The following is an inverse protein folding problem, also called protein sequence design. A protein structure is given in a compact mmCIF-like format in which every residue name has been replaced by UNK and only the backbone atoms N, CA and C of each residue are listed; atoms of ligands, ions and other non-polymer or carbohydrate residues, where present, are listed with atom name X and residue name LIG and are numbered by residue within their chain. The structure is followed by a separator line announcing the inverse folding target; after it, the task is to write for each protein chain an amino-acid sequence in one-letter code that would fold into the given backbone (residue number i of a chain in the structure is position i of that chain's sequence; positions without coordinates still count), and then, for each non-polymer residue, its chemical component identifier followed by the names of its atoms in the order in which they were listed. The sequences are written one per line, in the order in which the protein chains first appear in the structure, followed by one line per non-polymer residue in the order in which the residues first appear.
data_IF_665322622057
#
_entry.id   IF_665322622057
#
_cell.length_a   1.000
_cell.length_b   1.000
_cell.length_c   1.000
_cell.angle_alpha   90.00
_cell.angle_beta   90.00
_cell.angle_gamma   90.00
#
_symmetry.space_group_name_H-M   'P 1'
#
loop_
_entity.id
_entity.type
_entity.pdbx_description
1 polymer ?
#
# COMPACT_ATOMS: atom_id res chain seq x y z
N UNK A 1 98.63 23.24 6.25
CA UNK A 1 98.70 21.65 5.98
C UNK A 1 96.94 21.36 6.34
N UNK A 2 96.40 21.43 5.57
CA UNK A 2 94.80 21.33 5.42
C UNK A 2 93.98 20.31 4.54
N UNK A 3 94.15 19.17 4.95
CA UNK A 3 93.65 17.62 3.88
C UNK A 3 91.91 18.09 3.79
N UNK A 4 91.58 18.23 3.00
CA UNK A 4 90.24 18.24 2.24
C UNK A 4 89.82 17.07 2.06
N UNK A 5 88.54 16.17 3.03
CA UNK A 5 88.14 15.08 2.66
C UNK A 5 86.51 15.71 1.80
N UNK A 6 87.20 14.73 0.43
CA UNK A 6 85.60 14.98 -0.07
C UNK A 6 84.49 13.69 0.02
N UNK A 7 83.20 13.95 0.61
CA UNK A 7 82.03 13.52 0.36
C UNK A 7 81.29 12.87 -0.60
N UNK A 8 81.48 11.55 -1.07
CA UNK A 8 80.72 11.33 -2.44
C UNK A 8 78.82 11.61 -1.85
N UNK A 9 77.74 12.07 -2.02
CA UNK A 9 76.62 11.64 -1.62
C UNK A 9 76.13 10.98 -2.61
N UNK A 10 75.49 9.95 -2.46
CA UNK A 10 74.89 9.30 -3.50
C UNK A 10 73.54 9.70 -3.20
N UNK A 11 72.72 10.26 -4.15
CA UNK A 11 71.66 10.33 -4.10
C UNK A 11 70.63 9.01 -4.45
N UNK A 12 70.02 8.29 -3.61
CA UNK A 12 69.33 7.40 -3.92
C UNK A 12 67.67 7.72 -4.40
N UNK A 13 67.35 7.72 -5.87
CA UNK A 13 65.91 8.11 -5.80
C UNK A 13 65.41 6.85 -5.73
N UNK A 14 64.19 7.24 -4.74
CA UNK A 14 63.30 6.41 -4.61
C UNK A 14 62.16 6.66 -5.45
N UNK A 15 61.94 5.66 -6.34
CA UNK A 15 60.51 5.66 -7.40
C UNK A 15 59.33 5.16 -6.04
N UNK A 16 58.54 6.34 -5.82
CA UNK A 16 56.95 6.22 -5.86
C UNK A 16 56.21 5.85 -6.37
N UNK A 17 55.54 4.95 -6.99
CA UNK A 17 54.70 4.15 -7.73
C UNK A 17 53.20 4.90 -6.70
N UNK A 18 52.60 5.61 -7.03
CA UNK A 18 51.66 6.13 -6.91
C UNK A 18 50.68 5.52 -7.69
N UNK A 19 50.04 4.32 -7.17
CA UNK A 19 49.12 3.27 -7.41
C UNK A 19 47.65 4.39 -7.65
N UNK A 20 47.50 4.82 -8.81
CA UNK A 20 46.05 5.72 -8.65
C UNK A 20 44.99 4.23 -8.19
N UNK A 21 44.15 5.05 -7.55
CA UNK A 21 42.98 4.47 -6.85
C UNK A 21 42.06 4.15 -8.14
N UNK A 22 41.90 2.81 -7.96
CA UNK A 22 41.03 2.37 -8.88
C UNK A 22 40.03 2.83 -8.59
N UNK A 23 39.07 3.82 -9.02
CA UNK A 23 37.50 4.03 -8.77
C UNK A 23 36.98 2.85 -9.44
N UNK A 24 36.37 1.90 -8.52
CA UNK A 24 35.50 0.90 -8.27
C UNK A 24 34.11 1.95 -7.76
N UNK A 25 33.72 2.61 -8.57
CA UNK A 25 32.36 2.81 -8.72
C UNK A 25 31.53 1.17 -8.36
N UNK A 26 31.52 1.50 -7.26
CA UNK A 26 30.33 0.40 -6.87
C UNK A 26 29.23 0.53 -7.54
N UNK A 27 28.99 -0.08 -8.73
CA UNK A 27 27.89 -0.04 -9.45
C UNK A 27 26.28 -0.65 -9.00
N UNK A 28 25.38 0.10 -8.24
CA UNK A 28 24.19 -0.18 -7.71
C UNK A 28 24.17 -1.49 -8.22
N UNK A 29 24.00 -2.31 -7.36
CA UNK A 29 23.40 -3.50 -7.83
C UNK A 29 21.87 -3.51 -8.35
N UNK A 30 21.51 -3.99 -9.31
CA UNK A 30 20.81 -3.74 -9.79
C UNK A 30 19.36 -4.70 -10.17
N UNK A 31 18.22 -5.19 -9.72
CA UNK A 31 17.31 -6.42 -9.97
C UNK A 31 17.08 -6.36 -11.33
N UNK A 32 17.03 -7.59 -11.89
CA UNK A 32 17.33 -7.95 -13.30
C UNK A 32 15.62 -7.47 -13.72
N UNK A 33 14.74 -8.27 -12.50
CA UNK A 33 13.54 -8.25 -12.74
C UNK A 33 12.67 -7.44 -11.61
N UNK A 34 11.53 -6.79 -12.02
CA UNK A 34 10.50 -6.22 -11.00
C UNK A 34 10.11 -7.59 -10.08
N UNK A 35 9.88 -7.05 -8.75
CA UNK A 35 9.19 -8.07 -7.83
C UNK A 35 7.84 -7.05 -7.01
N UNK A 36 7.06 -7.64 -6.79
CA UNK A 36 6.28 -7.33 -5.63
C UNK A 36 6.88 -8.33 -4.51
N UNK A 37 5.96 -7.55 -3.03
CA UNK A 37 6.19 -7.99 -1.57
C UNK A 37 5.03 -8.03 -1.13
N UNK A 38 4.88 -9.53 -0.51
CA UNK A 38 3.41 -9.59 0.01
C UNK A 38 3.66 -10.40 1.43
N UNK A 39 2.58 -10.83 1.75
CA UNK A 39 2.17 -11.69 2.70
C UNK A 39 1.72 -12.84 2.54
N UNK A 40 1.50 -14.17 2.50
CA UNK A 40 1.03 -15.00 2.13
C UNK A 40 0.87 -16.15 3.20
N UNK A 41 -0.21 -16.82 3.18
CA UNK A 41 -0.48 -17.78 4.06
C UNK A 41 -0.06 -19.26 3.60
N UNK A 42 1.34 -19.56 4.17
CA UNK A 42 1.81 -20.79 3.30
C UNK A 42 2.02 -22.14 4.69
N UNK A 43 1.54 -22.92 4.31
CA UNK A 43 1.08 -24.15 5.31
C UNK A 43 0.30 -23.18 6.66
N UNK A 44 -0.39 -22.44 6.55
CA UNK A 44 -1.68 -21.26 7.43
C UNK A 44 -0.48 -20.89 8.16
N UNK A 45 0.85 -20.37 7.51
CA UNK A 45 1.94 -19.62 8.45
C UNK A 45 1.89 -18.22 7.21
N UNK A 46 1.88 -17.02 7.65
CA UNK A 46 1.72 -15.80 7.45
C UNK A 46 3.49 -15.66 7.36
N UNK A 47 3.75 -15.51 5.26
CA UNK A 47 5.31 -15.84 5.42
C UNK A 47 5.29 -14.69 4.00
N UNK A 48 6.17 -13.47 4.39
CA UNK A 48 6.64 -12.83 3.99
C UNK A 48 7.41 -13.54 2.24
N UNK A 49 6.47 -12.91 0.99
CA UNK A 49 6.90 -13.40 -0.43
C UNK A 49 7.40 -12.49 -1.04
N UNK A 50 7.89 -12.62 -2.47
CA UNK A 50 8.10 -11.65 -3.70
C UNK A 50 7.57 -12.20 -4.59
N UNK A 51 6.41 -11.69 -5.41
CA UNK A 51 5.77 -11.88 -5.92
C UNK A 51 6.41 -11.47 -7.76
N UNK A 52 6.53 -12.43 -8.49
CA UNK A 52 7.55 -12.50 -10.17
C UNK A 52 6.58 -13.03 -11.01
N UNK A 53 7.26 -12.69 -12.38
CA UNK A 53 6.88 -13.55 -13.54
C UNK A 53 5.97 -13.20 -13.92
N UNK A 54 5.02 -11.47 -14.12
CA UNK A 54 3.97 -11.19 -14.05
C UNK A 54 2.62 -11.70 -13.15
N UNK A 55 3.19 -11.40 -11.64
CA UNK A 55 2.09 -12.04 -11.02
C UNK A 55 1.81 -13.45 -11.04
N UNK A 56 2.48 -14.72 -11.48
CA UNK A 56 2.24 -15.96 -11.49
C UNK A 56 2.97 -16.51 -10.31
N UNK A 57 3.96 -16.13 -9.69
CA UNK A 57 4.72 -17.23 -9.04
C UNK A 57 4.56 -16.10 -7.24
N UNK A 58 5.00 -16.70 -6.30
CA UNK A 58 5.23 -16.35 -5.05
C UNK A 58 6.53 -17.47 -4.69
N UNK A 59 7.58 -16.52 -4.01
CA UNK A 59 8.68 -17.13 -3.18
C UNK A 59 9.17 -16.55 -2.19
N UNK A 60 8.94 -17.80 -1.44
CA UNK A 60 9.12 -17.72 0.23
C UNK A 60 10.72 -16.54 0.37
N UNK A 61 10.53 -15.65 0.87
CA UNK A 61 12.24 -14.95 0.34
C UNK A 61 12.70 -15.66 1.78
N UNK A 62 12.17 -15.44 2.55
CA UNK A 62 13.47 -16.47 3.51
C UNK A 62 14.48 -17.77 3.29
N UNK A 63 12.98 -18.76 2.79
CA UNK A 63 13.25 -19.76 1.79
C UNK A 63 14.70 -19.59 0.86
N UNK A 64 14.15 -19.10 0.17
CA UNK A 64 15.15 -18.67 -0.96
C UNK A 64 16.52 -18.15 -0.50
N UNK A 65 16.48 -17.00 0.40
CA UNK A 65 17.59 -16.90 0.64
C UNK A 65 18.43 -17.60 1.45
N UNK A 66 17.75 -18.52 2.52
CA UNK A 66 18.91 -19.58 3.07
C UNK A 66 19.56 -20.26 2.28
N UNK A 67 18.32 -20.94 0.71
CA UNK A 67 19.07 -21.57 -0.35
C UNK A 67 20.07 -21.14 -1.37
N UNK A 68 20.01 -19.64 -1.10
CA UNK A 68 21.13 -19.25 -1.85
C UNK A 68 22.34 -19.05 -0.66
N UNK A 69 22.52 -19.23 0.50
CA UNK A 69 23.85 -19.16 1.50
C UNK A 69 24.62 -20.08 1.27
N UNK A 70 23.70 -20.99 0.98
CA UNK A 70 24.25 -22.60 0.43
C UNK A 70 25.94 -22.38 -0.02
N UNK A 71 25.40 -21.40 -1.17
CA UNK A 71 26.67 -21.36 -1.77
C UNK A 71 27.57 -20.56 -1.35
N UNK A 72 29.12 -20.53 -1.18
CA UNK A 72 29.95 -20.09 -0.83
C UNK A 72 30.44 -18.51 -1.00
N UNK A 73 29.74 -17.50 -2.02
CA UNK A 73 30.14 -16.40 -2.43
C UNK A 73 28.98 -15.55 -1.89
N UNK A 74 28.22 -15.81 -1.48
CA UNK A 74 26.42 -15.30 -1.10
C UNK A 74 27.41 -15.54 0.90
N UNK A 75 27.00 -14.21 1.48
CA UNK A 75 27.66 -13.61 2.70
C UNK A 75 25.88 -14.27 3.51
N UNK A 76 25.65 -14.94 4.56
CA UNK A 76 24.63 -14.92 5.46
C UNK A 76 23.97 -13.67 6.07
N UNK A 77 22.72 -14.08 5.64
CA UNK A 77 21.75 -12.77 6.36
C UNK A 77 20.45 -13.12 6.55
N UNK A 78 20.14 -12.53 7.97
CA UNK A 78 18.64 -13.05 8.18
C UNK A 78 17.99 -12.46 7.43
N UNK A 79 16.54 -12.41 7.11
CA UNK A 79 15.61 -11.94 6.51
C UNK A 79 14.72 -11.81 7.51
N UNK A 80 13.52 -10.96 7.93
CA UNK A 80 12.67 -10.46 8.25
C UNK A 80 11.55 -11.06 8.30
N UNK A 81 11.11 -11.34 9.66
CA UNK A 81 9.73 -12.65 10.01
C UNK A 81 8.47 -11.88 9.14
N UNK A 82 8.54 -10.58 9.25
CA UNK A 82 7.21 -10.08 8.82
C UNK A 82 7.64 -8.79 7.80
N UNK A 83 6.36 -8.28 7.35
CA UNK A 83 6.54 -7.21 6.36
C UNK A 83 7.03 -6.05 6.68
N UNK A 84 6.34 -5.99 8.40
CA UNK A 84 7.26 -3.94 8.64
C UNK A 84 8.84 -4.32 8.85
N UNK A 85 9.14 -5.30 9.50
CA UNK A 85 10.78 -5.24 9.52
C UNK A 85 10.99 -6.03 8.21
N UNK A 86 10.62 -6.40 7.14
CA UNK A 86 11.19 -6.26 5.84
C UNK A 86 11.07 -4.42 5.49
N UNK A 87 9.84 -4.11 5.51
CA UNK A 87 9.92 -2.38 5.32
C UNK A 87 11.34 -1.74 6.35
N UNK A 88 11.17 -1.62 7.26
CA UNK A 88 12.19 -0.89 8.48
C UNK A 88 13.68 -1.19 7.37
N UNK A 89 14.23 -2.15 7.15
CA UNK A 89 15.47 -3.17 6.77
C UNK A 89 15.49 -2.34 5.13
N UNK A 90 14.60 -2.24 4.30
CA UNK A 90 14.30 -2.09 2.99
C UNK A 90 15.58 -0.83 2.34
N UNK A 91 15.23 0.26 2.94
CA UNK A 91 16.08 1.45 2.75
C UNK A 91 17.52 1.17 3.07
N UNK A 92 17.70 0.01 3.89
CA UNK A 92 18.96 0.46 5.07
C UNK A 92 20.13 -0.66 4.58
N UNK A 93 20.04 -1.11 3.37
CA UNK A 93 20.67 -2.17 2.53
C UNK A 93 19.68 -3.80 2.36
N UNK A 94 18.79 -3.94 3.05
CA UNK A 94 17.95 -4.95 2.57
C UNK A 94 17.59 -5.37 1.01
N UNK A 95 17.15 -4.34 0.85
CA UNK A 95 16.57 -4.27 -0.85
C UNK A 95 18.08 -4.59 -1.75
N UNK A 96 19.31 -4.24 -1.75
CA UNK A 96 20.61 -5.18 -2.50
C UNK A 96 20.35 -6.52 -1.81
N UNK A 97 19.91 -7.02 -0.97
CA UNK A 97 19.64 -8.67 -0.86
C UNK A 97 19.31 -9.52 -1.15
N UNK A 98 17.86 -8.41 -1.54
CA UNK A 98 16.66 -9.13 -2.01
C UNK A 98 17.19 -8.79 -3.51
N UNK A 99 17.41 -7.82 -4.05
CA UNK A 99 18.15 -7.97 -5.71
C UNK A 99 18.84 -9.35 -5.86
N UNK A 100 20.13 -9.65 -4.87
CA UNK A 100 20.52 -10.97 -4.98
C UNK A 100 19.75 -11.97 -5.37
N UNK A 101 19.12 -12.10 -4.49
CA UNK A 101 18.09 -13.33 -3.96
C UNK A 101 17.39 -13.74 -5.92
N UNK A 102 16.84 -12.29 -6.36
CA UNK A 102 15.81 -12.38 -7.36
C UNK A 102 17.09 -12.40 -8.53
N UNK A 103 18.28 -11.97 -8.62
CA UNK A 103 19.17 -12.39 -9.75
C UNK A 103 19.81 -14.09 -9.53
N UNK A 104 19.95 -14.28 -8.28
CA UNK A 104 20.57 -15.80 -8.15
C UNK A 104 19.04 -16.78 -8.87
N UNK A 105 17.81 -16.58 -8.38
CA UNK A 105 16.72 -17.19 -9.00
C UNK A 105 16.41 -17.57 -10.62
N UNK A 106 16.40 -16.29 -10.78
CA UNK A 106 16.66 -15.83 -12.17
C UNK A 106 17.71 -16.64 -13.35
N UNK A 107 18.99 -16.59 -12.63
CA UNK A 107 20.39 -16.43 -13.57
C UNK A 107 20.36 -18.35 -13.30
N UNK A 108 19.73 -18.99 -12.50
CA UNK A 108 19.84 -20.47 -11.77
C UNK A 108 18.37 -21.08 -12.52
N UNK A 109 17.75 -20.38 -13.22
CA UNK A 109 16.38 -20.64 -13.97
C UNK A 109 15.37 -21.68 -12.68
N UNK A 110 15.76 -20.86 -11.46
CA UNK A 110 14.70 -21.78 -10.48
C UNK A 110 13.50 -21.40 -10.53
N UNK A 111 12.56 -20.62 -11.28
CA UNK A 111 11.46 -20.35 -10.89
C UNK A 111 10.23 -21.27 -12.30
N UNK A 112 10.92 -21.82 -13.04
CA UNK A 112 10.31 -22.62 -13.79
C UNK A 112 10.62 -24.39 -13.96
N UNK A 113 10.23 -25.03 -14.96
CA UNK A 113 9.76 -26.59 -14.86
C UNK A 113 10.32 -26.84 -14.10
N UNK A 114 11.31 -28.19 -14.33
CA UNK A 114 11.60 -29.18 -13.43
C UNK A 114 12.96 -28.50 -12.38
N UNK A 115 13.26 -27.35 -12.57
CA UNK A 115 14.28 -27.06 -11.45
C UNK A 115 13.43 -25.97 -10.56
N UNK A 116 12.23 -25.77 -10.74
CA UNK A 116 11.09 -25.22 -9.61
C UNK A 116 11.36 -25.46 -8.06
N UNK A 117 11.85 -24.78 -7.28
CA UNK A 117 12.00 -25.14 -6.28
C UNK A 117 10.68 -25.40 -5.26
N UNK A 118 10.78 -26.06 -3.79
CA UNK A 118 9.97 -25.96 -3.17
C UNK A 118 8.79 -25.06 -2.57
N UNK A 119 10.40 -23.33 -2.47
CA UNK A 119 9.55 -22.72 -2.08
C UNK A 119 9.05 -21.50 -3.01
N UNK A 120 8.75 -22.15 -4.03
CA UNK A 120 8.56 -20.99 -5.13
C UNK A 120 6.63 -22.04 -5.47
N UNK A 121 5.75 -21.37 -5.30
CA UNK A 121 4.38 -21.81 -5.21
C UNK A 121 3.64 -20.48 -6.67
N UNK A 122 2.75 -21.29 -7.40
CA UNK A 122 1.49 -20.46 -8.39
C UNK A 122 0.80 -20.16 -7.14
N UNK A 123 0.87 -18.72 -7.80
CA UNK A 123 -0.29 -17.69 -7.14
C UNK A 123 -1.33 -17.97 -6.61
N UNK A 124 -1.94 -18.71 -7.37
CA UNK A 124 -3.67 -19.26 -6.89
C UNK A 124 -3.43 -20.72 -6.08
N UNK A 125 -1.85 -21.16 -5.29
CA UNK A 125 -2.15 -22.29 -4.64
C UNK A 125 -1.73 -22.13 -3.38
N UNK A 126 -1.71 -20.45 -2.61
CA UNK A 126 -1.87 -19.68 -1.48
C UNK A 126 -3.09 -18.73 -1.06
N UNK A 127 -3.33 -18.44 0.11
CA UNK A 127 -3.95 -17.86 0.01
C UNK A 127 -3.22 -15.95 0.85
N UNK A 128 -3.67 -14.96 -0.39
CA UNK A 128 -3.16 -13.57 -0.23
C UNK A 128 -3.61 -13.29 0.99
N UNK A 129 -2.47 -12.57 1.90
CA UNK A 129 -3.47 -11.71 2.77
C UNK A 129 -2.78 -10.70 3.14
N UNK A 130 -3.64 -9.79 3.28
CA UNK A 130 -2.98 -8.25 4.20
C UNK A 130 -1.47 -7.92 4.11
N UNK A 131 -0.91 -6.98 2.79
CA UNK A 131 0.91 -7.08 2.81
C UNK A 131 1.35 -6.76 4.36
N UNK A 132 0.54 -5.76 5.05
CA UNK A 132 0.84 -5.20 6.56
C UNK A 132 -0.46 -5.33 7.32
N UNK A 133 -0.41 -6.28 7.97
CA UNK A 133 -1.72 -6.87 8.61
C UNK A 133 -1.82 -5.75 9.73
N UNK A 134 -1.28 -4.54 9.98
CA UNK A 134 -0.97 -4.06 11.83
C UNK A 134 -0.11 -2.96 11.41
N UNK A 135 -0.09 -1.80 10.36
CA UNK A 135 0.39 -0.59 10.46
C UNK A 135 0.11 0.60 11.37
N UNK A 136 0.89 0.66 11.76
CA UNK A 136 0.57 1.85 13.37
C UNK A 136 -0.16 2.84 12.75
N UNK A 137 -0.43 3.73 11.91
CA UNK A 137 -1.43 3.82 11.51
C UNK A 137 -1.84 3.98 10.08
N UNK A 138 -3.25 4.15 9.83
CA UNK A 138 -4.12 4.31 8.52
C UNK A 138 -4.19 5.41 8.56
N UNK A 139 -3.62 6.46 7.75
CA UNK A 139 -4.17 7.86 6.93
C UNK A 139 -4.66 7.68 5.92
N UNK A 140 -6.00 8.64 5.97
CA UNK A 140 -7.23 8.25 4.77
C UNK A 140 -7.13 9.88 4.27
N UNK A 141 -7.26 10.01 2.79
CA UNK A 141 -7.49 11.78 2.49
C UNK A 141 -9.06 11.47 1.59
N UNK A 142 -9.76 12.33 2.77
CA UNK A 142 -11.25 12.44 3.07
C UNK A 142 -11.80 13.53 1.64
N UNK A 143 -12.08 13.53 0.33
CA UNK A 143 -12.82 14.46 -0.71
C UNK A 143 -11.01 14.45 -1.46
N UNK A 144 -10.48 13.65 -2.10
CA UNK A 144 -9.15 14.43 -2.41
C UNK A 144 -9.32 14.07 -4.15
N UNK A 145 -10.52 13.93 -4.70
CA UNK A 145 -10.52 14.00 -6.37
C UNK A 145 -11.87 14.64 -6.57
N UNK A 146 -12.02 15.16 -7.86
CA UNK A 146 -12.53 16.64 -8.18
C UNK A 146 -13.88 16.28 -8.65
N UNK A 147 -14.23 14.77 -8.92
CA UNK A 147 -14.71 14.52 -9.57
C UNK A 147 -16.25 13.73 -7.66
N UNK A 148 -15.53 13.76 -7.02
CA UNK A 148 -15.62 13.08 -5.73
C UNK A 148 -16.53 14.50 -4.80
N UNK A 149 -15.97 15.69 -5.50
CA UNK A 149 -16.07 16.78 -4.40
C UNK A 149 -17.81 17.14 -4.52
N UNK A 150 -18.70 16.61 -4.94
CA UNK A 150 -20.33 16.63 -5.22
C UNK A 150 -20.66 16.06 -5.81
N UNK A 151 -20.67 14.62 -5.35
CA UNK A 151 -21.49 13.66 -5.61
C UNK A 151 -22.78 13.81 -5.23
N UNK A 152 -24.11 13.22 -6.33
CA UNK A 152 -25.45 13.60 -5.89
C UNK A 152 -25.77 15.05 -6.04
N UNK A 153 -24.91 15.94 -6.96
CA UNK A 153 -25.24 17.12 -7.31
C UNK A 153 -25.42 17.10 -8.79
N UNK A 154 -26.47 18.38 -8.91
CA UNK A 154 -26.95 18.64 -10.63
C UNK A 154 -25.55 18.80 -11.08
N UNK A 155 -25.93 19.21 -12.58
CA UNK A 155 -24.55 19.18 -13.55
C UNK A 155 -24.30 21.00 -13.35
N UNK A 156 -25.06 21.65 -12.88
CA UNK A 156 -24.29 23.28 -12.63
C UNK A 156 -23.81 23.09 -11.30
N UNK A 157 -24.40 22.73 -10.17
CA UNK A 157 -23.73 22.67 -8.88
C UNK A 157 -22.40 21.85 -9.13
N UNK A 158 -22.37 20.69 -10.03
CA UNK A 158 -21.05 20.16 -9.70
C UNK A 158 -20.30 21.12 -10.34
N UNK A 159 -20.65 21.93 -11.82
CA UNK A 159 -19.15 22.64 -12.38
C UNK A 159 -19.12 23.86 -11.21
N UNK A 160 -20.53 24.41 -10.40
CA UNK A 160 -19.80 25.25 -9.49
C UNK A 160 -18.55 25.28 -8.77
N UNK A 161 -19.22 23.74 -7.87
CA UNK A 161 -18.10 23.13 -6.90
C UNK A 161 -17.09 22.62 -7.66
N UNK A 162 -16.69 22.00 -8.60
CA UNK A 162 -15.21 21.92 -9.28
C UNK A 162 -14.24 23.39 -9.67
N UNK A 163 -15.01 24.29 -9.97
CA UNK A 163 -14.62 25.84 -10.72
C UNK A 163 -14.12 26.37 -9.18
N UNK A 164 -14.77 26.31 -7.91
CA UNK A 164 -14.62 26.71 -6.15
C UNK A 164 -13.65 25.96 -6.24
N UNK A 165 -13.22 24.73 -6.31
CA UNK A 165 -12.18 24.06 -5.60
C UNK A 165 -11.21 24.05 -6.69
N UNK A 166 -10.53 24.18 -7.47
CA UNK A 166 -9.28 24.22 -8.87
C UNK A 166 -9.29 26.13 -8.24
N UNK A 167 -10.40 27.02 -8.25
CA UNK A 167 -9.86 28.01 -7.64
C UNK A 167 -8.67 28.32 -6.50
N UNK A 168 -9.48 27.21 -5.08
CA UNK A 168 -9.13 27.20 -4.35
C UNK A 168 -8.80 25.97 -3.84
N UNK A 169 -8.38 25.22 -3.42
CA UNK A 169 -7.76 23.79 -3.11
C UNK A 169 -7.74 23.46 -1.51
N UNK A 170 -7.74 24.71 -0.77
CA UNK A 170 -7.61 24.81 0.87
C UNK A 170 -6.21 24.15 0.92
N UNK A 171 -6.18 23.61 2.43
CA UNK A 171 -5.17 22.08 2.36
C UNK A 171 -6.36 20.95 2.67
N UNK A 172 -5.06 19.78 2.49
CA UNK A 172 -5.57 18.51 2.79
C UNK A 172 -6.63 18.22 3.54
N UNK A 173 -7.58 17.22 4.01
CA UNK A 173 -7.83 17.11 5.07
C UNK A 173 -8.08 15.27 5.19
N UNK A 174 -7.11 15.07 5.80
CA UNK A 174 -6.92 13.46 6.46
C UNK A 174 -7.20 13.07 7.71
N UNK A 175 -8.26 11.47 7.94
CA UNK A 175 -8.30 11.36 9.07
C UNK A 175 -7.96 9.76 9.24
N UNK A 176 -7.91 9.08 10.37
CA UNK A 176 -7.42 8.03 10.79
C UNK A 176 -8.58 6.73 11.00
N UNK A 177 -8.03 5.35 10.57
CA UNK A 177 -9.10 4.23 10.79
C UNK A 177 -8.24 3.39 11.79
N UNK A 178 -9.17 2.65 11.83
CA UNK A 178 -8.73 1.47 12.99
C UNK A 178 -7.73 0.88 11.92
N UNK A 179 -6.50 0.02 12.54
CA UNK A 179 -5.63 -1.12 11.98
C UNK A 179 -6.42 -2.17 11.81
N UNK A 180 -6.36 -3.06 13.23
CA UNK A 180 -6.43 -4.39 13.48
C UNK A 180 -7.97 -4.36 13.56
N UNK A 181 -8.37 -5.40 13.07
CA UNK A 181 -9.43 -5.94 12.44
C UNK A 181 -10.32 -5.09 11.36
N UNK A 182 -10.28 -3.81 10.96
CA UNK A 182 -10.70 -3.29 10.01
C UNK A 182 -9.92 -3.63 8.51
N UNK A 183 -9.04 -3.70 8.52
CA UNK A 183 -7.90 -4.43 7.79
C UNK A 183 -7.96 -5.75 6.95
N UNK A 184 -8.44 -6.44 5.92
CA UNK A 184 -8.41 -7.50 5.43
C UNK A 184 -7.76 -7.92 4.13
N UNK A 185 -7.07 -8.72 3.75
CA UNK A 185 -6.64 -9.01 2.45
C UNK A 185 -7.50 -9.48 1.78
N UNK A 186 -7.14 -10.05 -0.02
CA UNK A 186 -7.45 -10.09 -1.03
C UNK A 186 -8.34 -11.30 -0.80
N UNK A 187 -9.91 -11.72 -1.43
CA UNK A 187 -10.46 -12.99 -1.10
C UNK A 187 -11.22 -12.52 0.14
N UNK A 188 -10.99 -11.79 1.22
CA UNK A 188 -11.84 -11.76 2.65
C UNK A 188 -13.04 -10.95 2.02
N UNK A 189 -13.94 -11.81 3.11
CA UNK A 189 -15.26 -11.06 2.98
C UNK A 189 -15.15 -9.31 3.51
N UNK A 190 -16.47 -8.62 3.00
CA UNK A 190 -16.40 -7.25 3.33
C UNK A 190 -17.74 -7.59 4.52
N UNK A 191 -17.81 -7.35 5.79
CA UNK A 191 -18.71 -7.43 6.69
C UNK A 191 -19.95 -6.59 6.70
N UNK A 192 -20.98 -6.57 6.45
CA UNK A 192 -21.64 -4.87 6.24
C UNK A 192 -22.18 -5.51 7.90
N UNK A 193 -21.96 -4.22 8.82
CA UNK A 193 -22.66 -4.64 10.09
C UNK A 193 -23.93 -4.89 10.48
N UNK A 194 -24.34 -5.64 11.15
CA UNK A 194 -25.77 -5.76 11.81
C UNK A 194 -27.01 -4.26 11.53
N UNK A 195 -27.76 -4.41 11.13
CA UNK A 195 -28.36 -3.02 10.95
C UNK A 195 -28.29 -2.13 10.09
N UNK A 196 -27.01 -1.94 9.00
CA UNK A 196 -26.28 -0.73 8.30
C UNK A 196 -26.89 -0.80 7.01
N UNK A 197 -27.48 -0.53 6.02
CA UNK A 197 -27.97 -0.69 4.74
C UNK A 197 -27.19 0.76 3.82
N UNK A 198 -26.39 1.26 4.43
CA UNK A 198 -25.91 2.22 2.93
C UNK A 198 -24.37 1.96 3.46
N UNK A 199 -24.09 0.98 2.88
CA UNK A 199 -22.25 0.81 2.91
C UNK A 199 -21.88 1.11 1.26
N UNK A 200 -21.08 1.85 1.01
CA UNK A 200 -20.64 1.86 -0.13
C UNK A 200 -19.01 1.75 -0.26
N UNK A 201 -18.19 1.62 -1.70
CA UNK A 201 -17.11 1.26 -1.31
C UNK A 201 -16.25 2.37 -1.80
N UNK A 202 -14.73 2.64 -2.06
CA UNK A 202 -13.59 3.84 -2.75
C UNK A 202 -12.57 3.23 -2.65
N UNK A 203 -12.40 2.63 -3.97
CA UNK A 203 -11.29 2.34 -4.38
C UNK A 203 -9.72 3.47 -4.45
N UNK A 204 -8.82 3.08 -3.57
CA UNK A 204 -7.83 3.94 -3.51
C UNK A 204 -6.78 3.62 -3.90
N UNK A 205 -5.49 3.75 -3.96
CA UNK A 205 -4.11 3.86 -4.06
C UNK A 205 -3.65 4.10 -2.44
N UNK A 206 -2.72 3.32 -1.90
CA UNK A 206 -2.10 3.18 -0.87
C UNK A 206 -0.66 3.28 -0.61
N UNK A 207 -0.22 4.42 -0.25
CA UNK A 207 1.44 4.63 -0.06
C UNK A 207 1.85 4.07 0.88
N UNK A 208 3.21 3.56 1.25
CA UNK A 208 3.80 2.78 2.45
C UNK A 208 4.70 3.61 2.75
N UNK A 209 5.08 3.69 3.82
CA UNK A 209 6.10 4.60 4.57
C UNK A 209 6.98 3.75 4.76
N UNK A 210 8.84 3.76 3.92
CA UNK A 210 9.89 3.27 4.18
C UNK A 210 10.56 3.53 4.93
N UNK A 211 10.29 5.08 5.52
CA UNK A 211 11.76 5.97 6.59
C UNK A 211 10.69 6.77 7.38
N UNK A 212 11.44 6.52 8.52
CA UNK A 212 10.68 7.97 9.71
C UNK A 212 10.78 9.10 9.12
N UNK A 213 9.60 9.83 9.07
CA UNK A 213 10.04 11.47 8.28
C UNK A 213 9.22 12.69 9.65
N UNK A 214 9.06 13.47 9.69
CA UNK A 214 8.79 14.55 10.27
C UNK A 214 9.29 16.15 9.00
N UNK A 215 7.86 17.06 9.01
CA UNK A 215 8.06 17.67 8.15
C UNK A 215 9.01 17.79 6.54
N UNK A 216 8.64 16.67 5.91
CA UNK A 216 8.80 16.21 4.84
C UNK A 216 8.08 17.20 3.46
N UNK A 217 9.31 17.68 2.91
CA UNK A 217 8.57 18.55 1.69
C UNK A 217 8.24 18.00 0.90
N UNK A 218 7.19 18.55 0.24
CA UNK A 218 6.50 17.81 -0.85
C UNK A 218 7.52 17.53 -2.30
N UNK A 219 8.80 18.00 -2.75
CA UNK A 219 10.03 17.77 -3.20
C UNK A 219 11.02 16.47 -2.69
N UNK A 220 10.80 16.39 -1.27
CA UNK A 220 11.23 14.66 -0.87
C UNK A 220 10.39 13.83 -0.52
N UNK A 221 9.38 13.85 -0.73
CA UNK A 221 7.91 13.09 -0.32
C UNK A 221 8.62 11.65 -0.86
N UNK A 222 8.65 11.54 -1.95
CA UNK A 222 8.94 10.06 -3.06
C UNK A 222 10.35 9.48 -1.82
N UNK A 223 11.03 10.00 -1.31
CA UNK A 223 12.23 9.65 -0.38
C UNK A 223 11.59 9.16 0.86
N UNK A 224 10.67 8.99 1.01
CA UNK A 224 10.22 8.06 2.25
C UNK A 224 8.88 7.11 2.03
N UNK A 225 8.99 7.03 0.78
CA UNK A 225 7.76 6.18 0.31
C UNK A 225 8.46 4.69 -0.09
N UNK A 226 8.19 3.64 0.74
CA UNK A 226 8.46 2.05 0.41
C UNK A 226 7.97 1.59 -1.15
N UNK A 227 6.73 1.72 -1.31
CA UNK A 227 5.73 1.19 -2.52
C UNK A 227 4.27 1.59 -2.24
N UNK A 228 3.52 0.89 -3.18
CA UNK A 228 2.39 1.16 -3.75
C UNK A 228 1.30 0.08 -3.10
N UNK A 229 0.52 0.14 -3.14
CA UNK A 229 -0.89 -1.37 -2.92
C UNK A 229 -2.24 -0.40 -3.38
N UNK A 230 -3.00 -1.51 -3.51
CA UNK A 230 -4.53 -1.45 -3.53
C UNK A 230 -4.98 -0.82 -2.22
N UNK A 231 -5.98 -0.21 -1.67
CA UNK A 231 -7.35 -0.49 -0.72
C UNK A 231 -7.82 0.19 -1.15
N UNK A 232 -9.31 -0.20 -0.56
CA UNK A 232 -10.19 -0.03 -0.22
C UNK A 232 -10.84 0.79 1.19
N UNK A 233 -11.48 2.28 1.16
CA UNK A 233 -12.28 2.97 1.94
C UNK A 233 -13.47 2.35 2.44
N UNK A 234 -14.12 1.20 2.68
CA UNK A 234 -15.13 0.99 2.75
C UNK A 234 -15.60 2.15 3.65
N UNK A 235 -16.89 2.47 3.96
CA UNK A 235 -17.83 3.71 4.18
C UNK A 235 -19.35 3.46 4.32
N UNK A 236 -19.67 3.37 5.38
CA UNK A 236 -21.03 3.76 6.42
C UNK A 236 -21.84 5.11 6.29
N UNK A 237 -22.49 5.70 5.30
CA UNK A 237 -23.12 6.89 4.96
C UNK A 237 -24.57 6.77 5.86
N UNK A 238 -24.94 5.61 6.77
CA UNK A 238 -26.02 5.69 7.63
C UNK A 238 -26.17 6.56 8.39
N UNK A 239 -25.21 7.42 8.64
CA UNK A 239 -24.65 8.51 9.85
C UNK A 239 -25.13 7.59 11.32
N UNK A 240 -24.82 8.87 12.38
CA UNK A 240 -25.18 8.61 13.71
C UNK A 240 -26.68 8.42 13.76
N UNK A 241 -26.80 7.60 14.67
CA UNK A 241 -28.29 6.73 15.34
C UNK A 241 -29.16 8.41 15.54
N UNK A 242 -30.48 8.37 14.90
CA UNK A 242 -31.00 9.66 15.94
C UNK A 242 -31.10 9.34 17.43
N UNK A 243 -31.39 10.56 17.79
CA UNK A 243 -30.88 11.22 18.96
C UNK A 243 -29.33 11.35 19.67
N UNK A 244 -28.44 11.16 18.76
CA UNK A 244 -27.01 11.18 18.99
C UNK A 244 -26.43 12.90 18.62
N UNK A 245 -25.84 13.40 19.20
CA UNK A 245 -25.28 14.44 19.66
C UNK A 245 -24.54 14.95 17.97
N UNK A 246 -25.17 16.65 17.82
CA UNK A 246 -24.47 16.99 16.58
C UNK A 246 -24.59 16.45 15.28
N UNK A 247 -24.51 17.77 14.28
CA UNK A 247 -25.10 17.51 12.98
C UNK A 247 -23.95 17.12 12.52
N UNK A 248 -22.50 16.68 12.39
CA UNK A 248 -21.75 16.05 11.98
C UNK A 248 -21.14 15.05 11.61
N UNK A 249 -20.13 14.52 10.55
CA UNK A 249 -19.91 13.16 10.28
C UNK A 249 -19.38 12.63 11.79
N UNK A 250 -20.19 11.88 12.07
CA UNK A 250 -18.94 10.52 12.91
C UNK A 250 -18.41 10.06 12.18
N UNK A 251 -16.58 9.83 12.09
CA UNK A 251 -15.94 9.05 11.19
C UNK A 251 -15.48 7.83 12.04
N UNK A 252 -15.81 7.61 13.90
CA UNK A 252 -15.85 6.36 13.97
C UNK A 252 -16.70 5.54 13.75
N UNK A 253 -18.16 6.24 13.39
CA UNK A 253 -19.66 5.39 13.05
C UNK A 253 -19.28 5.29 11.38
N UNK A 254 -18.84 6.17 10.29
CA UNK A 254 -18.81 5.92 8.80
C UNK A 254 -17.66 5.57 8.87
N UNK A 255 -16.60 4.63 8.96
CA UNK A 255 -14.98 4.40 8.54
C UNK A 255 -14.59 3.67 9.55
N UNK A 256 -14.85 3.11 10.61
CA UNK A 256 -14.68 2.47 11.61
C UNK A 256 -14.69 1.25 12.18
N UNK A 257 -15.34 0.67 10.95
CA UNK A 257 -16.24 -0.65 11.58
C UNK A 257 -15.30 -1.67 11.35
N UNK A 258 -15.14 -3.26 11.61
CA UNK A 258 -14.36 -4.13 11.01
C UNK A 258 -14.39 -4.43 9.69
N UNK A 259 -13.09 -5.35 8.92
CA UNK A 259 -13.47 -5.30 7.48
C UNK A 259 -13.43 -4.19 6.49
N UNK A 260 -13.47 -2.72 6.95
CA UNK A 260 -13.67 -1.50 6.04
C UNK A 260 -12.38 -1.16 5.70
N UNK A 261 -11.13 -1.28 5.78
CA UNK A 261 -9.81 -1.33 4.91
C UNK A 261 -9.22 -2.47 3.95
N UNK A 262 -10.10 -2.42 3.32
CA UNK A 262 -9.18 -3.74 2.38
C UNK A 262 -7.89 -3.36 1.30
N UNK A 263 -6.70 -3.89 1.70
CA UNK A 263 -5.16 -3.75 1.48
C UNK A 263 -4.61 -5.21 0.52
N UNK A 264 -4.13 -4.51 -0.47
CA UNK A 264 -2.97 -5.89 -1.03
C UNK A 264 -3.34 -5.36 -2.74
N UNK A 265 -2.91 -6.24 -3.52
CA UNK A 265 -3.01 -8.24 -3.16
C UNK A 265 -1.21 -8.34 -1.97
N UNK A 266 -0.26 -6.95 -2.88
CA UNK A 266 0.47 -7.00 -2.81
C UNK A 266 1.67 -5.64 -2.99
N UNK A 267 2.35 -4.97 -2.17
CA UNK A 267 3.26 -3.66 -2.44
C UNK A 267 3.79 -3.99 -3.78
N UNK A 268 4.10 -2.82 -4.48
CA UNK A 268 5.13 -2.70 -5.22
C UNK A 268 6.22 -1.57 -5.42
N UNK A 269 7.33 -1.95 -4.66
CA UNK A 269 8.11 -0.88 -4.45
C UNK A 269 8.43 0.10 -5.78
N UNK A 270 8.61 1.18 -4.82
CA UNK A 270 8.66 2.68 -5.61
C UNK A 270 9.17 2.55 -6.92
N UNK A 271 10.67 2.01 -6.91
CA UNK A 271 11.30 1.59 -8.22
C UNK A 271 10.99 0.92 -9.03
N UNK A 272 9.81 0.39 -9.06
CA UNK A 272 9.27 -0.64 -10.21
C UNK A 272 7.85 -0.17 -10.38
N UNK A 273 7.02 1.02 -9.53
CA UNK A 273 6.08 1.45 -10.03
C UNK A 273 6.19 2.61 -10.85
N UNK A 274 7.37 3.74 -10.22
CA UNK A 274 7.34 4.78 -11.06
C UNK A 274 6.48 5.70 -10.65
N UNK A 275 6.45 6.92 -11.25
CA UNK A 275 6.10 8.20 -10.75
C UNK A 275 4.21 8.03 -10.72
N UNK A 276 3.55 7.76 -9.41
CA UNK A 276 2.28 7.60 -9.07
C UNK A 276 1.41 8.50 -9.64
N UNK A 277 1.84 10.10 -10.05
CA UNK A 277 1.43 10.90 -10.10
C UNK A 277 0.69 10.65 -11.79
N UNK A 278 1.79 10.06 -13.04
CA UNK A 278 1.75 9.97 -14.29
C UNK A 278 1.12 8.16 -14.23
N UNK A 279 1.83 7.19 -13.40
CA UNK A 279 1.03 6.10 -13.91
C UNK A 279 -0.16 5.52 -12.91
N UNK A 280 -0.79 6.21 -12.04
CA UNK A 280 -2.34 5.69 -11.58
C UNK A 280 -3.42 5.64 -12.42
N UNK A 281 -3.50 4.77 -12.38
CA UNK A 281 -5.30 4.22 -13.45
C UNK A 281 -5.78 3.59 -12.41
N UNK A 282 -6.60 3.76 -11.71
CA UNK A 282 -7.57 2.83 -10.61
C UNK A 282 -8.81 2.62 -10.65
N UNK A 283 -9.98 1.43 -11.21
CA UNK A 283 -11.19 0.87 -11.69
C UNK A 283 -11.39 0.35 -10.04
N UNK A 284 -13.30 0.13 -10.14
CA UNK A 284 -13.38 -0.47 -9.53
C UNK A 284 -14.70 -0.94 -10.12
N UNK A 285 -15.17 -2.23 -9.71
CA UNK A 285 -15.91 -3.14 -10.76
C UNK A 285 -16.84 -4.18 -9.45
N UNK A 286 -18.44 -3.94 -9.90
CA UNK A 286 -19.37 -4.55 -9.12
C UNK A 286 -20.14 -5.92 -9.59
N UNK A 287 -20.16 -6.87 -9.80
CA UNK A 287 -20.91 -7.33 -10.72
C UNK A 287 -20.74 -7.23 -11.58
N UNK A 288 -19.23 -7.00 -12.53
CA UNK A 288 -18.78 -6.60 -13.78
C UNK A 288 -19.49 -5.26 -14.52
N UNK A 289 -20.00 -4.34 -13.20
CA UNK A 289 -20.03 -2.87 -13.39
C UNK A 289 -18.80 -1.95 -13.18
N UNK A 290 -18.84 -1.45 -14.02
CA UNK A 290 -17.34 -0.45 -13.68
C UNK A 290 -18.20 0.85 -12.81
N UNK A 291 -18.14 1.42 -11.52
CA UNK A 291 -18.53 2.27 -10.71
C UNK A 291 -17.45 3.30 -10.91
N UNK A 292 -16.62 2.98 -10.54
CA UNK A 292 -15.60 3.97 -10.20
C UNK A 292 -14.18 3.91 -11.92
N UNK A 293 -13.55 4.90 -12.11
CA UNK A 293 -12.58 4.67 -12.70
C UNK A 293 -11.78 6.45 -12.75
N UNK A 294 -10.56 6.72 -12.21
CA UNK A 294 -9.87 7.76 -12.31
C UNK A 294 -8.28 8.09 -12.47
N UNK A 295 -7.76 8.80 -12.85
CA UNK A 295 -6.01 8.63 -12.84
C UNK A 295 -5.38 9.71 -12.14
N UNK A 296 -4.33 9.58 -11.82
CA UNK A 296 -3.61 10.39 -10.49
C UNK A 296 -4.15 12.09 -10.65
N UNK A 297 -3.71 12.33 -12.09
CA UNK A 297 -4.28 13.69 -12.78
C UNK A 297 -5.12 14.49 -12.13
N UNK A 298 -6.43 13.46 -11.52
CA UNK A 298 -7.88 14.03 -11.24
C UNK A 298 -8.04 14.81 -9.74
N UNK A 299 -6.68 14.13 -8.62
CA UNK A 299 -6.42 14.35 -7.26
C UNK A 299 -6.34 15.93 -7.11
N UNK A 300 -7.14 16.70 -6.04
CA UNK A 300 -7.15 17.75 -5.62
C UNK A 300 -5.93 18.53 -5.40
N UNK A 301 -5.57 17.69 -4.33
CA UNK A 301 -4.08 16.82 -3.69
C UNK A 301 -3.11 16.19 -4.39
N UNK A 302 -1.78 16.23 -4.39
CA UNK A 302 -1.15 15.01 -5.14
C UNK A 302 -0.40 14.50 -4.37
N UNK A 303 0.23 12.77 -4.20
CA UNK A 303 0.87 12.10 -3.02
C UNK A 303 2.11 13.19 -2.58
N UNK A 304 2.43 14.17 -3.11
CA UNK A 304 3.87 14.62 -2.55
C UNK A 304 2.88 15.85 -1.40
N UNK A 305 2.26 16.29 -1.72
CA UNK A 305 1.64 16.82 -0.82
C UNK A 305 0.54 16.56 0.29
N UNK A 306 -0.13 15.45 -0.20
CA UNK A 306 -0.40 14.91 1.05
C UNK A 306 0.73 13.85 2.58
N UNK A 307 2.13 13.78 1.96
CA UNK A 307 2.88 13.61 2.56
C UNK A 307 3.40 14.70 3.34
N UNK A 308 3.52 15.95 3.01
CA UNK A 308 4.14 17.11 3.41
C UNK A 308 3.09 17.56 4.14
N UNK A 309 1.50 17.49 3.86
CA UNK A 309 0.51 17.73 5.14
C UNK A 309 0.63 17.08 6.10
N UNK A 310 0.32 15.57 5.69
CA UNK A 310 0.58 14.44 6.81
C UNK A 310 1.87 14.29 7.88
N UNK A 311 3.00 14.36 7.40
CA UNK A 311 4.00 14.97 7.99
C UNK A 311 4.13 16.24 9.25
N UNK A 312 3.59 17.26 8.66
CA UNK A 312 3.93 18.46 9.34
C UNK A 312 2.72 18.36 10.40
N UNK A 313 1.93 17.34 10.57
CA UNK A 313 1.51 17.53 12.02
C UNK A 313 1.74 15.93 12.54
N UNK A 314 2.16 14.88 11.77
CA UNK A 314 2.55 13.60 12.94
C UNK A 314 3.87 13.39 12.52
N UNK A 315 4.91 12.12 12.99
CA UNK A 315 5.82 11.79 12.39
C UNK A 315 5.56 10.61 11.95
N UNK A 316 5.71 10.25 10.67
CA UNK A 316 5.34 8.79 10.08
C UNK A 316 6.38 7.75 9.85
N UNK A 317 6.45 6.60 10.16
CA UNK A 317 7.62 5.69 10.28
C UNK A 317 7.12 4.61 9.25
N UNK A 318 8.68 4.02 9.12
CA UNK A 318 8.30 2.70 8.30
C UNK A 318 6.70 1.61 7.96
N UNK A 319 6.12 1.47 7.52
CA UNK A 319 5.08 0.66 7.47
C UNK A 319 3.70 1.34 7.66
N UNK A 320 3.84 2.45 8.20
CA UNK A 320 2.67 3.51 8.19
C UNK A 320 2.07 3.49 6.64
N UNK A 321 0.99 3.40 6.65
CA UNK A 321 0.01 3.46 5.17
C UNK A 321 -0.60 4.56 5.51
N UNK A 322 -1.08 5.82 4.20
CA UNK A 322 -2.12 6.87 4.06
C UNK A 322 -2.00 6.21 2.55
N UNK A 323 -3.99 6.59 2.53
CA UNK A 323 -4.70 6.18 1.43
C UNK A 323 -4.78 7.45 0.61
N UNK A 324 -4.48 7.68 -0.86
CA UNK A 324 -5.01 8.95 -1.11
C UNK A 324 -6.25 9.71 -1.33
N UNK A 325 -7.41 8.94 -1.05
CA UNK A 325 -8.52 9.26 -1.60
C UNK A 325 -8.98 8.65 -2.34
N UNK A 326 -10.30 9.03 -3.01
CA UNK A 326 -11.15 8.19 -3.77
C UNK A 326 -11.71 8.76 -5.03
N UNK A 327 -11.81 8.84 -6.43
CA UNK A 327 -12.72 9.26 -7.15
C UNK A 327 -14.48 9.05 -6.85
N UNK A 328 -15.24 10.03 -7.94
CA UNK A 328 -16.45 10.05 -8.00
C UNK A 328 -16.99 8.74 -8.86
N UNK A 329 -18.19 8.13 -7.74
CA UNK A 329 -18.61 7.41 -8.91
C UNK A 329 -18.97 6.11 -7.32
N UNK A 330 -19.54 6.38 -6.40
CA UNK A 330 -19.11 5.84 -5.11
C UNK A 330 -20.97 5.52 -4.85
N UNK A 331 -21.33 4.79 -3.68
CA UNK A 331 -22.76 4.69 -3.35
C UNK A 331 -23.51 5.84 -3.39
N UNK A 332 -22.72 7.52 -2.79
CA UNK A 332 -23.45 8.24 -3.27
C UNK A 332 -23.90 9.20 -4.10
N UNK A 333 -23.00 8.81 -5.36
CA UNK A 333 -22.96 8.81 -6.18
C UNK A 333 -24.26 8.86 -7.45
N UNK A 334 -24.76 7.60 -6.59
CA UNK A 334 -26.49 6.95 -7.26
C UNK A 334 -25.94 6.29 -8.53
N UNK A 335 -25.10 5.62 -8.51
CA UNK A 335 -24.11 4.88 -9.64
C UNK A 335 -25.34 3.81 -10.34
N UNK A 336 -26.16 3.94 -11.43
CA UNK A 336 -27.46 2.39 -11.55
C UNK A 336 -26.12 1.54 -11.79
N UNK A 337 -26.45 0.31 -10.92
CA UNK A 337 -26.52 -0.94 -11.00
C UNK A 337 -27.42 -1.85 -11.48
N UNK A 338 -27.02 -3.39 -11.17
CA UNK A 338 -28.18 -4.51 -11.66
C UNK A 338 -29.05 -4.66 -10.48
N UNK A 339 -28.75 -4.63 -9.13
CA UNK A 339 -29.16 -4.49 -7.80
C UNK A 339 -30.72 -3.49 -7.66
N UNK A 340 -29.84 -2.17 -8.11
CA UNK A 340 -31.34 -1.43 -8.40
C UNK A 340 -30.98 -0.46 -6.69
N UNK A 341 -29.76 -0.88 -6.18
CA UNK A 341 -29.60 -0.06 -4.87
C UNK A 341 -28.17 0.74 -5.33
N UNK A 342 -28.35 1.76 -4.61
CA UNK A 342 -26.92 2.65 -4.79
C UNK A 342 -25.91 2.30 -3.54
N UNK A 343 -26.19 1.49 -2.90
CA UNK A 343 -25.06 1.15 -1.60
C UNK A 343 -24.78 -1.12 -1.85
N UNK A 344 -23.87 -1.05 -1.14
CA UNK A 344 -23.59 -2.66 -1.30
C UNK A 344 -24.67 -3.38 -0.68
N UNK A 345 -24.71 -4.35 -1.38
CA UNK A 345 -25.98 -5.89 -0.78
C UNK A 345 -25.09 -6.89 -0.43
N UNK A 346 -25.70 -8.07 -0.02
CA UNK A 346 -25.14 -9.22 0.40
C UNK A 346 -25.17 -9.78 -1.18
N UNK A 347 -23.68 -10.59 -0.75
CA UNK A 347 -23.60 -11.67 -1.97
C UNK A 347 -22.80 -11.06 -3.54
N UNK A 348 -23.04 -9.34 -3.68
CA UNK A 348 -22.03 -8.60 -4.34
C UNK A 348 -20.86 -8.96 -4.42
N UNK A 349 -20.06 -8.93 -6.09
CA UNK A 349 -18.70 -9.18 -5.59
C UNK A 349 -17.83 -7.67 -5.91
N UNK A 350 -16.55 -7.34 -5.65
CA UNK A 350 -16.38 -6.06 -5.39
C UNK A 350 -14.40 -6.64 -6.10
N UNK A 351 -14.30 -5.86 -7.45
CA UNK A 351 -12.66 -5.71 -8.01
C UNK A 351 -12.41 -4.47 -7.85
N UNK A 352 -11.32 -3.96 -6.94
CA UNK A 352 -10.93 -3.04 -6.74
C UNK A 352 -9.01 -3.11 -7.26
N UNK A 353 -9.12 -2.27 -8.76
CA UNK A 353 -8.47 -2.71 -9.42
C UNK A 353 -7.08 -1.28 -9.89
N UNK A 354 -6.03 -1.45 -9.38
CA UNK A 354 -5.03 -0.26 -9.70
C UNK A 354 -3.42 -0.96 -10.82
N UNK A 355 -3.92 0.02 -12.12
CA UNK A 355 -2.50 -0.58 -12.74
C UNK A 355 -1.59 -1.00 -12.62
N UNK A 356 -0.66 -1.94 -12.79
CA UNK A 356 0.49 -2.30 -12.79
C UNK A 356 0.96 -2.52 -10.68
N UNK A 357 -0.19 -2.70 -10.37
CA UNK A 357 -0.04 -3.06 -9.03
C UNK A 357 -0.55 -4.68 -8.60
N UNK A 358 -2.46 -4.68 -8.72
CA UNK A 358 -2.92 -5.67 -8.45
C UNK A 358 -4.67 -4.98 -8.62
N UNK A 359 -5.17 -6.31 -8.27
CA UNK A 359 -6.53 -6.37 -8.13
C UNK A 359 -6.92 -7.01 -6.74
N UNK A 360 -7.81 -6.41 -5.98
CA UNK A 360 -8.05 -7.18 -4.43
C UNK A 360 -9.79 -7.37 -5.44
N UNK A 361 -10.47 -8.72 -4.87
CA UNK A 361 -11.33 -9.05 -4.77
C UNK A 361 -12.27 -9.37 -3.44
N UNK A 362 -13.50 -9.15 -3.34
CA UNK A 362 -14.35 -9.61 -2.30
C UNK A 362 -15.47 -9.60 -2.41
N UNK A 363 -15.81 -10.56 -1.11
CA UNK A 363 -17.39 -10.81 -1.52
C UNK A 363 -18.27 -9.84 -0.53
N UNK A 364 -19.34 -9.42 -0.63
CA UNK A 364 -20.02 -8.08 0.34
C UNK A 364 -20.85 -9.54 1.18
N UNK A 365 -21.03 -9.29 2.56
CA UNK A 365 -21.75 -10.51 3.31
C UNK A 365 -22.19 -9.72 4.58
N UNK A 366 -23.74 -9.93 4.34
CA UNK A 366 -24.72 -8.91 5.58
C UNK A 366 -24.25 -9.92 7.50
N UNK A 367 -23.91 -9.02 8.00
CA UNK A 367 -23.71 -9.97 9.43
C UNK A 367 -25.60 -9.96 9.62
N UNK A 368 -26.40 -10.94 9.69
CA UNK A 368 -27.57 -11.47 9.82
C UNK A 368 -28.61 -11.25 11.36
N UNK A 369 -27.05 -11.26 12.16
CA UNK A 369 -27.67 -11.44 13.43
C UNK A 369 -26.90 -11.16 14.60
N UNK A 370 -26.82 -10.79 15.53
CA UNK A 370 -26.09 -10.32 16.77
C UNK A 370 -26.63 -11.79 18.13
N UNK A 371 -26.25 -11.52 19.05
CA UNK A 371 -26.21 -12.80 20.10
C UNK A 371 -26.90 -11.81 21.28
N UNK A 372 -28.09 -12.12 21.03
CA UNK A 372 -29.27 -11.61 22.24
C UNK A 372 -28.79 -11.26 23.40
N UNK A 373 -27.62 -12.03 23.91
CA UNK A 373 -27.10 -12.65 25.46
C UNK A 373 -25.92 -11.69 25.59
N UNK A 374 -25.44 -10.57 25.26
CA UNK A 374 -24.81 -10.00 24.81
C UNK A 374 -24.68 -8.64 24.89
N UNK A 375 -24.48 -8.22 26.56
CA UNK A 375 -25.04 -6.64 26.52
C UNK A 375 -24.39 -5.43 25.93
N UNK A 376 -23.27 -5.73 25.21
CA UNK A 376 -22.77 -4.40 23.40
C UNK A 376 -23.79 -4.68 22.62
N UNK A 377 -24.51 -6.14 22.47
CA UNK A 377 -25.57 -5.41 21.42
C UNK A 377 -26.36 -5.46 21.29
N UNK A 378 -26.70 -4.86 22.51
CA UNK A 378 -28.18 -3.90 23.15
C UNK A 378 -28.39 -2.49 22.95
N UNK A 379 -26.90 -1.76 22.82
CA UNK A 379 -26.52 -0.63 22.75
C UNK A 379 -27.18 0.10 21.45
N UNK A 380 -27.67 0.95 21.31
CA UNK A 380 -28.85 1.81 20.70
C UNK A 380 -27.68 1.89 19.27
N UNK A 381 -27.01 2.52 19.16
CA UNK A 381 -26.28 2.01 17.67
C UNK A 381 -25.91 1.18 17.01
N UNK A 382 -26.42 -0.09 17.62
CA UNK A 382 -26.45 -1.48 16.49
C UNK A 382 -27.77 -1.51 16.42
N UNK A 383 -28.97 -0.87 16.90
CA UNK A 383 -30.72 -1.26 16.35
C UNK A 383 -31.54 0.37 15.89
N UNK A 384 -30.82 1.24 16.46
CA UNK A 384 -31.86 2.56 16.37
C UNK A 384 -31.75 2.94 14.89
N UNK A 385 -30.36 3.01 14.34
CA UNK A 385 -30.71 3.84 12.89
C UNK A 385 -30.97 2.80 12.14
N UNK A 386 -32.04 1.47 12.21
CA UNK A 386 -33.41 1.03 10.93
C UNK A 386 -34.52 1.66 11.02
N UNK A 387 -34.63 2.34 12.35
CA UNK A 387 -36.42 2.97 12.44
C UNK A 387 -35.47 5.09 12.46
N UNK A 388 -36.12 5.01 11.60
CA UNK A 388 -35.83 6.54 11.15
C UNK A 388 -37.11 7.44 12.50
#
# INVERSE_FOLDING_TARGET
MIRKSLYTLMLGAVLAIFASPVDVSAQAMESVEPFKVGTFAINDVPTVGLVMLDDQLIVELAAANRAMELLPQYSQISMPEDMLGLIEQYEYGLKFRIYEVVNWLVDQNLLSGNDRRSFVHPVDSVDIMAPIQYPSKLMNAAVNFYTHACEGCNDDEFQARLRQRQENRGVPYLFLKPTRGAIIGDGDDIIMPFGRDRIEWEVEMAIVFGRTGKYISADRAYDYVFGYMVAMDISDRGGRPPGGYGSGSDWFVGKGHDTFAPHGPWIVPKEFYGDPMERLHQTLVIDGVTVQEARGGDMIHNIPELIEYASSLITVFPGDVMQSGTSGGTGAGRVERASGSGYLIDGENISATIEGIGTLTHTVRVEMSIPDDLSGAQLPPVRSYRDP
#
